data_IF_178838076374
#
_entry.id   IF_178838076374
#
_cell.length_a   1.000
_cell.length_b   1.000
_cell.length_c   1.000
_cell.angle_alpha   90.00
_cell.angle_beta   90.00
_cell.angle_gamma   90.00
#
_symmetry.space_group_name_H-M   'P 1'
#
loop_
_entity.id
_entity.type
_entity.pdbx_description
1 polymer ?
#
# COMPACT_ATOMS: atom_id res chain seq x y z
N UNK A 1 -20.27 -16.59 -1.19
CA UNK A 1 -19.18 -16.70 -0.19
C UNK A 1 -19.34 -15.29 0.15
N UNK A 2 -19.84 -15.28 1.86
CA UNK A 2 -20.34 -14.19 3.10
C UNK A 2 -18.95 -14.20 3.32
N UNK A 3 -18.50 -12.38 3.14
CA UNK A 3 -17.34 -11.76 3.49
C UNK A 3 -17.27 -11.58 5.09
N UNK A 4 -16.41 -11.73 5.90
CA UNK A 4 -16.08 -11.46 7.11
C UNK A 4 -15.88 -10.21 7.13
N UNK A 5 -17.34 -9.42 7.48
CA UNK A 5 -17.08 -8.13 7.76
C UNK A 5 -16.71 -7.90 9.71
N UNK A 6 -15.91 -6.84 9.76
CA UNK A 6 -14.71 -6.08 10.98
C UNK A 6 -15.45 -7.06 12.43
N UNK A 7 -16.53 -7.61 12.41
CA UNK A 7 -16.92 -8.72 14.05
C UNK A 7 -16.27 -9.65 13.63
N UNK A 8 -16.11 -10.00 12.33
CA UNK A 8 -15.11 -11.75 12.16
C UNK A 8 -13.46 -11.72 13.54
N UNK A 9 -13.22 -10.38 13.07
CA UNK A 9 -11.62 -9.96 13.63
C UNK A 9 -11.58 -10.30 15.39
N UNK A 10 -12.67 -9.47 15.86
CA UNK A 10 -12.74 -9.13 17.67
C UNK A 10 -13.66 -10.68 17.56
N UNK A 11 -14.50 -11.74 17.21
CA UNK A 11 -14.87 -12.77 17.46
C UNK A 11 -13.40 -13.92 17.09
N UNK A 12 -12.79 -13.77 15.97
CA UNK A 12 -11.57 -15.01 16.16
C UNK A 12 -10.54 -14.32 17.23
N UNK A 13 -10.65 -13.17 17.46
CA UNK A 13 -9.78 -12.90 18.63
C UNK A 13 -9.99 -13.49 20.41
N UNK A 14 -11.25 -13.48 20.38
CA UNK A 14 -12.27 -14.16 21.74
C UNK A 14 -11.53 -15.31 21.86
N UNK A 15 -11.77 -15.89 20.12
CA UNK A 15 -11.83 -17.88 20.19
C UNK A 15 -10.06 -18.29 20.68
N UNK A 16 -9.17 -17.04 19.46
CA UNK A 16 -8.24 -17.45 19.73
C UNK A 16 -7.25 -17.40 21.35
N UNK A 17 -7.80 -16.62 22.06
CA UNK A 17 -7.18 -15.68 23.02
C UNK A 17 -7.41 -16.91 24.60
N UNK A 18 -8.90 -17.43 23.81
CA UNK A 18 -9.34 -18.70 25.11
C UNK A 18 -8.50 -20.18 25.00
N UNK A 19 -7.86 -20.02 23.97
CA UNK A 19 -7.05 -21.49 23.32
C UNK A 19 -5.93 -21.45 23.71
N UNK A 20 -4.89 -20.20 23.83
CA UNK A 20 -3.56 -19.81 24.11
C UNK A 20 -3.20 -19.14 25.92
N UNK A 21 -4.53 -19.56 26.68
CA UNK A 21 -4.02 -18.80 27.97
C UNK A 21 -2.88 -19.08 28.99
N UNK A 22 -1.85 -19.36 28.85
CA UNK A 22 -0.71 -20.10 29.68
C UNK A 22 0.78 -19.47 28.56
N UNK A 23 1.09 -19.28 27.82
CA UNK A 23 2.56 -18.51 27.84
C UNK A 23 2.68 -17.19 27.01
N UNK A 24 1.87 -17.05 26.18
CA UNK A 24 2.17 -15.82 24.97
C UNK A 24 1.40 -14.91 25.00
N UNK A 25 0.53 -14.07 25.93
CA UNK A 25 -0.23 -13.25 25.69
C UNK A 25 -0.44 -11.63 25.35
N UNK A 26 1.67 -10.96 25.86
CA UNK A 26 1.93 -9.68 25.19
C UNK A 26 1.95 -9.51 23.98
N UNK A 27 2.83 -10.60 23.29
CA UNK A 27 2.97 -10.42 21.36
C UNK A 27 1.92 -10.72 20.66
N UNK A 28 0.78 -11.12 21.00
CA UNK A 28 -0.48 -11.08 20.47
C UNK A 28 -0.97 -9.81 20.50
N UNK A 29 -0.96 -9.14 21.63
CA UNK A 29 -1.64 -7.93 21.67
C UNK A 29 -1.26 -6.87 20.93
N UNK A 30 0.09 -6.90 20.61
CA UNK A 30 1.35 -5.89 20.16
C UNK A 30 0.89 -6.14 18.49
N UNK A 31 0.97 -7.21 18.12
CA UNK A 31 0.73 -7.89 16.76
C UNK A 31 -0.98 -7.10 15.97
N UNK A 32 -1.76 -7.21 16.96
CA UNK A 32 -3.31 -6.82 16.72
C UNK A 32 -3.58 -5.48 16.98
N UNK A 33 -2.67 -5.02 17.60
CA UNK A 33 -2.30 -3.22 17.62
C UNK A 33 -2.05 -2.92 16.43
N UNK A 34 -0.63 -3.27 16.02
CA UNK A 34 -0.18 -3.18 14.40
C UNK A 34 -1.18 -3.67 13.22
N UNK A 35 -1.46 -4.60 13.45
CA UNK A 35 -2.36 -5.02 12.16
C UNK A 35 -3.58 -3.89 11.85
N UNK A 36 -4.62 -3.84 13.14
CA UNK A 36 -5.17 -2.06 12.95
C UNK A 36 -5.11 -1.26 12.92
N UNK A 37 -3.36 -0.76 13.06
CA UNK A 37 -2.86 0.63 12.68
C UNK A 37 -2.71 0.40 11.60
N UNK A 38 -2.22 -0.59 10.64
CA UNK A 38 -1.95 -0.80 9.48
C UNK A 38 -2.88 -0.44 8.68
N UNK A 39 -4.88 -1.61 8.90
CA UNK A 39 -5.76 -1.15 8.08
C UNK A 39 -6.10 0.07 8.24
N UNK A 40 -6.18 1.08 9.43
CA UNK A 40 -6.48 2.28 9.26
C UNK A 40 -5.64 2.79 8.88
N UNK A 41 -4.33 3.09 8.83
CA UNK A 41 -3.53 3.64 7.86
C UNK A 41 -3.63 3.64 6.15
N UNK A 42 -4.36 2.53 5.63
CA UNK A 42 -4.90 2.04 4.19
C UNK A 42 -5.91 2.60 4.34
N UNK A 43 -7.07 2.47 4.84
CA UNK A 43 -8.10 3.22 4.75
C UNK A 43 -8.24 4.73 4.67
N UNK A 44 -7.34 5.27 5.57
CA UNK A 44 -7.30 6.69 5.64
C UNK A 44 -6.22 7.26 4.35
N UNK A 45 -5.79 6.42 3.63
CA UNK A 45 -4.91 6.76 2.66
C UNK A 45 -5.54 7.01 1.13
N UNK A 46 -7.29 6.74 1.56
CA UNK A 46 -7.93 6.80 0.35
C UNK A 46 -7.45 6.15 -0.93
N UNK A 47 -7.27 4.58 -0.31
CA UNK A 47 -6.64 3.63 -1.82
C UNK A 47 -7.72 3.15 -2.43
N UNK A 48 -7.80 2.42 -3.61
CA UNK A 48 -9.20 1.72 -4.13
C UNK A 48 -9.72 0.88 -3.46
N UNK A 49 -11.00 0.82 -3.57
CA UNK A 49 -12.42 0.05 -2.92
C UNK A 49 -11.68 -1.24 -2.87
N UNK A 50 -12.22 -1.97 -1.85
CA UNK A 50 -11.56 -3.35 -1.53
C UNK A 50 -10.34 -3.75 -1.12
N UNK A 51 -9.03 -2.61 -1.07
CA UNK A 51 -7.46 -2.79 -0.76
C UNK A 51 -7.72 -3.05 0.79
N UNK A 52 -8.72 -2.56 1.53
CA UNK A 52 -8.59 -2.57 3.16
C UNK A 52 -9.24 -3.80 3.68
N UNK A 53 -10.39 -4.71 2.85
CA UNK A 53 -10.79 -5.93 2.95
C UNK A 53 -10.34 -6.74 2.34
N UNK A 54 -9.48 -6.23 1.76
CA UNK A 54 -8.35 -7.83 1.17
C UNK A 54 -7.16 -7.92 1.98
N UNK A 55 -6.52 -6.88 2.43
CA UNK A 55 -5.86 -6.90 3.52
C UNK A 55 -6.14 -7.33 5.01
N UNK A 56 -7.56 -6.92 5.37
CA UNK A 56 -7.75 -7.31 6.53
C UNK A 56 -8.08 -9.20 6.36
N UNK A 57 -8.63 -9.41 5.15
CA UNK A 57 -8.93 -10.90 4.90
C UNK A 57 -7.67 -11.73 4.94
N UNK A 58 -6.44 -11.14 4.01
CA UNK A 58 -5.55 -11.76 4.79
C UNK A 58 -4.30 -11.34 5.65
N UNK A 59 -4.88 -10.44 6.88
CA UNK A 59 -4.28 -10.82 8.17
C UNK A 59 -5.23 -11.82 8.70
N UNK A 60 -7.25 -12.07 8.46
CA UNK A 60 -7.20 -12.74 9.50
C UNK A 60 -7.00 -14.28 9.02
N UNK A 61 -6.85 -14.43 7.84
CA UNK A 61 -6.29 -15.80 7.77
C UNK A 61 -4.51 -15.84 8.29
N UNK A 62 -3.85 -15.19 8.25
CA UNK A 62 -2.55 -15.59 9.13
C UNK A 62 -2.71 -15.61 10.44
N UNK A 63 -4.11 -15.14 11.03
CA UNK A 63 -3.68 -15.36 12.15
C UNK A 63 -4.18 -16.67 12.51
N UNK A 64 -4.88 -17.21 11.51
CA UNK A 64 -5.86 -18.67 11.87
C UNK A 64 -4.59 -19.67 11.58
N UNK A 65 -3.40 -19.26 10.50
CA UNK A 65 -2.49 -20.03 10.74
C UNK A 65 -1.23 -19.77 11.91
N UNK A 66 -1.32 -18.89 12.41
CA UNK A 66 -0.12 -18.51 13.64
C UNK A 66 -0.90 -19.51 14.56
N UNK A 67 -2.60 -19.23 14.57
CA UNK A 67 -2.97 -20.08 15.68
C UNK A 67 -2.46 -22.06 15.61
N UNK A 68 -3.02 -22.01 14.13
CA UNK A 68 -1.96 -23.74 14.31
C UNK A 68 -0.83 -23.43 14.25
N UNK A 69 0.33 -23.04 14.04
CA UNK A 69 1.84 -22.49 13.67
C UNK A 69 1.88 -22.21 14.28
N UNK A 70 2.78 -21.86 15.73
CA UNK A 70 3.81 -21.00 15.61
C UNK A 70 4.43 -20.67 15.00
N UNK A 71 5.09 -20.93 14.48
CA UNK A 71 6.30 -20.41 13.35
C UNK A 71 5.83 -19.36 12.37
N UNK A 72 4.48 -19.15 12.49
CA UNK A 72 3.97 -18.16 11.96
C UNK A 72 4.03 -16.92 12.64
N UNK A 73 3.80 -17.11 13.68
CA UNK A 73 4.13 -15.93 14.78
C UNK A 73 5.44 -14.97 14.72
N UNK A 74 6.26 -15.10 14.66
CA UNK A 74 7.22 -14.34 14.04
C UNK A 74 7.55 -13.83 12.75
N UNK A 75 6.95 -14.53 11.65
CA UNK A 75 6.81 -14.12 10.82
C UNK A 75 5.74 -13.01 10.20
N UNK A 76 4.44 -13.45 10.64
CA UNK A 76 3.16 -12.34 10.40
C UNK A 76 3.92 -11.27 11.21
N UNK A 77 4.25 -11.27 12.16
CA UNK A 77 4.73 -9.99 13.45
C UNK A 77 5.94 -8.99 12.31
N UNK A 78 6.95 -9.62 11.70
CA UNK A 78 7.69 -9.06 10.72
C UNK A 78 6.98 -8.23 9.92
N UNK A 79 6.19 -9.04 8.89
CA UNK A 79 5.42 -8.31 7.83
C UNK A 79 4.82 -7.19 8.23
N UNK A 80 3.97 -7.42 8.97
CA UNK A 80 3.23 -6.39 9.65
C UNK A 80 4.02 -5.25 10.18
N UNK A 81 4.84 -5.23 10.68
CA UNK A 81 5.84 -3.87 11.05
C UNK A 81 6.72 -3.56 9.44
N UNK A 82 7.14 -4.46 8.87
CA UNK A 82 7.82 -4.23 7.57
C UNK A 82 6.90 -3.51 6.65
N UNK A 83 5.53 -3.83 6.61
CA UNK A 83 4.50 -3.56 5.62
C UNK A 83 3.89 -1.65 6.29
N UNK A 84 3.73 -2.11 7.93
CA UNK A 84 3.45 -0.25 8.36
C UNK A 84 4.97 0.26 7.71
N UNK A 85 6.15 -0.06 8.23
CA UNK A 85 7.23 1.07 8.03
C UNK A 85 7.34 1.43 6.95
N UNK A 86 7.25 0.46 5.66
CA UNK A 86 6.85 0.82 4.13
C UNK A 86 5.88 1.99 3.91
N UNK A 87 4.83 1.74 4.19
CA UNK A 87 3.52 2.20 4.01
C UNK A 87 3.61 3.92 4.39
N UNK A 88 3.97 4.00 6.18
CA UNK A 88 4.59 5.12 6.69
C UNK A 88 5.29 6.02 5.64
N UNK A 89 6.27 5.68 5.18
CA UNK A 89 7.84 6.55 4.08
C UNK A 89 6.25 6.40 2.87
N UNK A 90 6.01 5.89 2.40
CA UNK A 90 5.59 6.00 1.04
C UNK A 90 4.21 7.08 1.17
N UNK A 91 3.49 6.72 2.05
CA UNK A 91 2.26 7.87 2.88
C UNK A 91 2.88 9.28 3.28
N UNK A 92 3.82 9.05 4.00
CA UNK A 92 4.83 10.55 3.92
C UNK A 92 5.23 11.50 2.99
N UNK A 93 6.07 10.80 2.00
CA UNK A 93 6.05 10.95 0.66
C UNK A 93 5.14 11.43 -0.35
N UNK A 94 3.70 11.01 -0.45
CA UNK A 94 2.72 11.25 -0.60
C UNK A 94 2.44 12.97 -0.31
N UNK A 95 1.97 12.49 1.25
CA UNK A 95 1.51 13.85 1.78
C UNK A 95 2.49 15.23 1.78
N UNK A 96 3.76 14.84 1.54
CA UNK A 96 4.39 15.54 1.53
C UNK A 96 4.42 16.74 -0.27
N UNK A 97 4.38 16.24 -1.25
CA UNK A 97 3.80 16.21 -2.65
C UNK A 97 2.53 16.80 -2.28
N UNK A 98 1.74 16.55 -1.81
CA UNK A 98 0.53 17.18 -1.65
C UNK A 98 0.19 18.28 -0.99
N UNK A 99 0.97 18.82 -0.39
CA UNK A 99 1.47 20.01 -0.01
C UNK A 99 1.67 21.35 -0.52
N UNK A 100 2.15 20.96 -1.97
CA UNK A 100 3.40 22.25 -2.84
C UNK A 100 2.00 22.65 -3.83
N UNK A 101 1.12 22.07 -4.12
CA UNK A 101 0.70 22.59 -5.34
C UNK A 101 0.10 23.83 -4.65
N UNK A 102 0.39 25.27 -5.76
CA UNK A 102 -0.29 26.19 -5.12
C UNK A 102 -1.49 26.20 -5.64
N UNK A 103 -2.55 27.12 -4.76
CA UNK A 103 -4.03 27.27 -4.76
C UNK A 103 -4.66 28.32 -6.12
N UNK A 104 -4.25 27.54 -7.51
CA UNK A 104 -4.32 28.29 -8.63
C UNK A 104 -5.90 27.24 -9.27
N UNK A 105 -6.67 28.30 -8.43
CA UNK A 105 -7.54 27.22 -9.17
C UNK A 105 -8.60 26.04 -8.58
N UNK A 106 -10.12 26.17 -8.29
CA UNK A 106 -10.61 24.93 -7.46
C UNK A 106 -10.82 23.64 -8.55
N UNK A 107 -9.80 23.72 -9.68
CA UNK A 107 -9.79 22.69 -10.59
C UNK A 107 -8.21 21.66 -10.25
N UNK A 108 -8.67 20.53 -10.49
CA UNK A 108 -7.85 19.29 -10.56
C UNK A 108 -6.62 19.92 -11.84
N UNK A 109 -5.26 20.20 -11.97
CA UNK A 109 -4.27 20.13 -12.89
C UNK A 109 -4.10 18.64 -13.43
N UNK A 110 -4.58 18.05 -13.08
CA UNK A 110 -4.26 16.51 -13.52
C UNK A 110 -4.30 16.50 -14.88
N UNK A 111 -3.42 15.64 -15.97
CA UNK A 111 -4.16 15.42 -16.96
C UNK A 111 -5.68 14.71 -17.59
N UNK A 112 -6.54 14.88 -18.65
CA UNK A 112 -7.48 14.28 -18.47
C UNK A 112 -7.43 12.91 -18.99
N UNK A 113 -6.01 12.66 -19.34
CA UNK A 113 -5.90 10.99 -20.05
C UNK A 113 -5.41 10.61 -18.73
N UNK A 114 -5.28 10.75 -17.59
CA UNK A 114 -4.71 10.47 -16.20
C UNK A 114 -6.78 10.32 -15.19
N UNK A 115 -7.64 10.60 -15.90
CA UNK A 115 -8.64 11.45 -14.70
C UNK A 115 -9.40 9.37 -14.89
N UNK A 116 -9.49 8.82 -13.03
CA UNK A 116 -10.81 7.56 -13.19
C UNK A 116 -9.93 6.79 -14.03
N UNK A 117 -8.39 6.80 -14.00
CA UNK A 117 -7.85 5.39 -14.77
C UNK A 117 -6.60 5.04 -12.71
N UNK A 118 -6.72 3.69 -12.96
CA UNK A 118 -6.39 3.15 -11.81
C UNK A 118 -5.65 2.01 -11.84
N UNK A 119 -4.69 1.35 -11.21
CA UNK A 119 -3.68 0.05 -11.43
C UNK A 119 -3.19 0.43 -12.53
N UNK A 120 -2.55 -0.64 -13.10
CA UNK A 120 -2.23 -1.28 -14.52
C UNK A 120 -2.36 0.17 -15.65
N UNK A 121 -3.53 0.62 -15.43
CA UNK A 121 -4.04 1.24 -16.60
C UNK A 121 -3.57 2.83 -16.26
N UNK A 122 -3.25 2.94 -14.81
CA UNK A 122 -2.83 4.53 -14.66
C UNK A 122 -1.42 4.38 -14.86
N UNK A 123 -0.96 3.13 -14.42
CA UNK A 123 0.34 2.89 -14.21
C UNK A 123 1.07 3.53 -15.88
N UNK A 124 0.12 2.50 -16.79
CA UNK A 124 0.92 2.75 -18.77
C UNK A 124 0.55 4.16 -19.15
N UNK A 125 -0.69 5.14 -18.66
CA UNK A 125 -0.92 6.10 -18.75
C UNK A 125 0.09 7.06 -18.11
N UNK A 126 0.84 7.07 -17.26
CA UNK A 126 1.49 7.50 -16.50
C UNK A 126 2.92 7.64 -16.86
N UNK A 127 3.69 5.87 -17.42
CA UNK A 127 4.43 5.94 -18.15
C UNK A 127 4.57 6.52 -19.71
N UNK A 128 3.63 6.56 -20.44
CA UNK A 128 3.50 7.02 -21.61
C UNK A 128 3.23 9.01 -21.30
N UNK A 129 2.81 9.29 -20.42
CA UNK A 129 2.77 10.49 -20.38
C UNK A 129 3.71 11.44 -20.85
N UNK A 130 3.42 11.92 -22.10
CA UNK A 130 4.41 13.25 -22.22
C UNK A 130 4.08 14.70 -22.45
N UNK A 131 4.20 14.97 -20.82
CA UNK A 131 4.16 16.61 -21.22
C UNK A 131 4.93 17.05 -21.50
N UNK A 132 4.75 18.55 -22.27
CA UNK A 132 5.56 19.82 -22.62
C UNK A 132 6.20 20.12 -21.28
N UNK A 133 7.37 20.80 -22.10
CA UNK A 133 8.15 21.33 -21.07
C UNK A 133 7.45 22.41 -20.59
N UNK A 134 7.13 23.12 -21.05
CA UNK A 134 6.22 24.67 -20.58
C UNK A 134 4.77 24.06 -19.66
N UNK A 135 4.34 22.59 -19.46
CA UNK A 135 3.04 22.65 -18.16
C UNK A 135 3.46 23.45 -16.71
N UNK A 136 2.79 23.59 -16.59
CA UNK A 136 2.37 24.42 -15.04
C UNK A 136 3.48 23.30 -13.88
N UNK A 137 3.70 24.13 -13.13
CA UNK A 137 4.26 23.76 -11.58
C UNK A 137 3.46 22.67 -11.16
N UNK A 138 2.23 23.00 -11.21
CA UNK A 138 0.97 22.77 -10.53
C UNK A 138 0.28 20.88 -11.34
N UNK A 139 0.49 20.90 -12.93
CA UNK A 139 0.29 20.09 -13.63
C UNK A 139 1.41 18.45 -12.97
N UNK A 140 3.15 18.96 -13.48
CA UNK A 140 3.92 17.84 -12.75
C UNK A 140 3.65 18.16 -11.27
N UNK A 141 3.46 18.46 -9.78
CA UNK A 141 2.94 18.32 -8.88
C UNK A 141 1.96 17.43 -8.81
N UNK A 142 0.95 17.43 -9.63
CA UNK A 142 -0.36 16.62 -9.75
C UNK A 142 -0.08 14.89 -10.22
N UNK A 143 0.74 15.14 -11.32
CA UNK A 143 1.46 13.55 -11.91
C UNK A 143 2.23 12.92 -11.14
N UNK A 144 2.99 13.40 -10.45
CA UNK A 144 4.21 13.22 -9.15
C UNK A 144 2.97 12.80 -7.84
N UNK A 145 1.80 13.61 -7.21
CA UNK A 145 0.95 12.90 -6.46
C UNK A 145 0.27 11.94 -7.15
N UNK A 146 -0.30 11.80 -8.14
CA UNK A 146 -0.94 10.56 -8.97
C UNK A 146 0.14 8.90 -8.71
N UNK A 147 1.43 9.67 -9.37
CA UNK A 147 2.18 8.40 -9.24
C UNK A 147 2.44 7.85 -7.77
N UNK A 148 2.44 8.73 -7.05
CA UNK A 148 2.97 8.67 -5.27
C UNK A 148 1.49 7.86 -5.18
N UNK A 149 0.60 7.79 -5.35
CA UNK A 149 -0.52 7.41 -4.95
C UNK A 149 -1.06 6.00 -5.71
N UNK A 150 -0.31 6.16 -6.48
CA UNK A 150 -0.01 4.43 -6.99
C UNK A 150 0.75 3.67 -6.73
N UNK A 151 1.98 4.03 -6.32
CA UNK A 151 2.51 3.58 -5.50
C UNK A 151 2.29 3.31 -3.89
N UNK A 152 1.61 3.88 -3.58
CA UNK A 152 0.92 3.50 -1.87
C UNK A 152 0.04 2.14 -2.15
N UNK A 153 -0.65 2.21 -3.38
CA UNK A 153 -1.86 1.00 -3.77
C UNK A 153 -1.08 -0.44 -4.08
N UNK A 154 -0.06 0.23 -5.04
CA UNK A 154 1.06 -1.35 -5.49
C UNK A 154 2.06 -1.92 -4.41
N UNK A 155 2.34 -0.94 -3.05
CA UNK A 155 2.88 -1.40 -1.90
C UNK A 155 2.10 -2.58 -1.31
N UNK A 156 0.64 -1.90 -0.99
CA UNK A 156 -0.25 -2.61 0.01
C UNK A 156 -0.71 -4.07 -1.21
N UNK A 157 -0.67 -3.96 -2.60
CA UNK A 157 -0.77 -5.04 -3.42
C UNK A 157 0.33 -6.34 -3.41
N UNK A 158 1.18 -5.32 -3.36
CA UNK A 158 2.45 -6.74 -3.19
C UNK A 158 2.46 -7.20 -2.20
N UNK A 159 2.55 -6.28 -0.83
CA UNK A 159 2.38 -7.02 0.54
C UNK A 159 1.25 -8.29 0.66
N UNK A 160 0.11 -7.93 0.05
CA UNK A 160 -0.98 -9.04 0.19
C UNK A 160 -0.65 -10.09 -0.50
N UNK A 161 0.12 -10.10 -1.88
CA UNK A 161 0.45 -11.08 -3.35
C UNK A 161 1.72 -11.77 -2.39
N UNK A 162 2.18 -11.41 -1.26
CA UNK A 162 3.77 -11.82 -0.75
C UNK A 162 2.99 -13.14 0.16
N UNK A 163 1.93 -12.36 0.56
CA UNK A 163 1.57 -13.30 1.91
C UNK A 163 0.22 -14.08 1.75
N UNK A 164 -0.09 -13.81 0.56
CA UNK A 164 -1.28 -14.98 0.33
C UNK A 164 -0.45 -15.97 -0.73
N UNK A 165 0.95 -15.77 -0.98
CA UNK A 165 1.71 -16.99 -0.83
C UNK A 165 2.63 -17.97 0.06
N UNK A 166 2.77 -16.78 1.04
CA UNK A 166 3.37 -17.52 2.28
C UNK A 166 2.11 -18.63 2.73
N UNK A 167 1.05 -17.70 2.89
CA UNK A 167 -0.14 -18.29 3.57
C UNK A 167 -0.83 -19.94 3.23
N UNK A 168 -1.48 -19.75 2.01
CA UNK A 168 -1.89 -20.35 1.41
C UNK A 168 -1.43 -21.39 0.24
N UNK A 169 -0.06 -21.33 0.05
CA UNK A 169 0.77 -22.33 -0.81
C UNK A 169 1.77 -22.88 0.37
N UNK A 170 1.81 -22.94 1.60
CA UNK A 170 2.81 -23.28 2.34
C UNK A 170 4.24 -23.30 1.66
N UNK A 171 4.98 -22.70 0.71
CA UNK A 171 5.95 -22.95 -0.03
C UNK A 171 6.25 -21.57 -0.43
N UNK A 172 6.90 -20.65 0.69
CA UNK A 172 7.58 -19.70 0.21
C UNK A 172 8.97 -20.24 0.06
N UNK A 173 9.42 -21.27 -1.19
CA UNK A 173 10.40 -21.14 -1.94
C UNK A 173 10.87 -19.65 -2.53
N UNK A 174 11.83 -18.96 -2.10
CA UNK A 174 12.00 -17.43 -2.43
C UNK A 174 12.48 -17.71 -3.76
N UNK A 175 11.83 -17.89 -4.95
CA UNK A 175 11.81 -18.07 -6.18
C UNK A 175 11.19 -16.65 -6.74
N UNK A 176 11.92 -15.72 -7.14
CA UNK A 176 11.38 -14.13 -7.76
C UNK A 176 10.31 -14.97 -9.13
N UNK A 177 9.27 -14.61 -8.57
CA UNK A 177 8.06 -15.30 -9.28
C UNK A 177 7.77 -13.87 -9.86
N UNK A 178 7.44 -14.01 -11.47
CA UNK A 178 7.42 -12.99 -12.02
C UNK A 178 6.34 -11.66 -11.63
N UNK A 179 5.18 -12.16 -11.47
CA UNK A 179 4.27 -11.35 -10.57
C UNK A 179 5.39 -10.15 -9.11
N UNK A 180 6.06 -11.01 -8.46
CA UNK A 180 7.03 -10.33 -7.27
C UNK A 180 7.76 -9.02 -8.15
N UNK A 181 8.49 -9.18 -9.20
CA UNK A 181 9.28 -8.81 -9.99
C UNK A 181 8.77 -7.69 -10.95
N UNK A 182 7.48 -7.64 -11.17
CA UNK A 182 6.86 -6.45 -12.03
C UNK A 182 6.32 -5.92 -11.00
N UNK A 183 6.45 -5.88 -9.37
CA UNK A 183 5.75 -4.89 -8.60
C UNK A 183 6.78 -4.24 -8.29
N UNK A 184 8.55 -4.94 -8.53
CA UNK A 184 9.53 -4.04 -7.61
C UNK A 184 9.95 -3.13 -9.10
N UNK A 185 9.50 -3.56 -10.11
CA UNK A 185 9.88 -3.11 -11.54
C UNK A 185 8.84 -2.10 -11.99
N UNK A 186 7.62 -1.92 -11.40
CA UNK A 186 6.70 -0.81 -11.38
C UNK A 186 7.13 0.44 -10.20
N UNK A 187 7.21 -0.21 -9.01
CA UNK A 187 7.91 0.70 -8.09
C UNK A 187 8.50 1.43 -8.55
N UNK A 188 10.01 0.91 -8.89
CA UNK A 188 10.80 1.99 -9.27
C UNK A 188 10.65 2.85 -10.24
N UNK A 189 10.24 2.45 -11.59
CA UNK A 189 10.02 3.23 -12.30
C UNK A 189 8.70 4.61 -11.66
N UNK A 190 7.71 4.17 -11.50
CA UNK A 190 6.95 4.82 -9.65
C UNK A 190 8.05 6.33 -9.31
N UNK A 191 9.04 5.45 -8.77
CA UNK A 191 10.02 6.81 -7.68
C UNK A 191 10.53 7.68 -9.21
N UNK A 192 11.10 6.91 -9.76
CA UNK A 192 11.67 7.58 -11.28
C UNK A 192 10.57 8.68 -11.51
N UNK A 193 9.67 8.44 -11.97
CA UNK A 193 8.64 9.26 -12.67
C UNK A 193 8.24 10.58 -11.63
N UNK A 194 8.08 10.30 -10.14
CA UNK A 194 7.72 11.52 -9.47
C UNK A 194 9.25 12.28 -9.23
N UNK A 195 10.26 11.50 -9.20
CA UNK A 195 11.71 12.00 -8.84
C UNK A 195 11.88 13.48 -10.32
N UNK A 196 11.52 12.55 -11.50
CA UNK A 196 11.28 13.57 -12.62
C UNK A 196 9.90 14.72 -12.54
N UNK A 197 9.32 14.38 -12.15
CA UNK A 197 8.23 15.34 -12.43
C UNK A 197 8.33 16.72 -10.96
N UNK A 198 9.33 16.14 -10.11
CA UNK A 198 9.21 16.97 -8.91
C UNK A 198 10.96 17.70 -9.53
N UNK A 199 11.74 17.68 -9.96
CA UNK A 199 12.55 18.34 -10.70
C UNK A 199 11.75 19.36 -11.88
N UNK A 200 11.05 18.92 -12.56
CA UNK A 200 10.49 19.68 -13.85
C UNK A 200 9.83 20.83 -13.08
N UNK A 201 8.90 20.52 -11.69
CA UNK A 201 8.15 21.49 -11.26
C UNK A 201 9.34 22.57 -10.34
N UNK A 202 10.28 22.26 -9.93
CA UNK A 202 11.38 22.95 -9.37
C UNK A 202 11.64 23.78 -10.58
N UNK A 203 12.34 23.44 -11.98
CA UNK A 203 12.75 24.05 -13.03
C UNK A 203 11.64 25.47 -13.27
N UNK A 204 10.19 25.13 -13.47
CA UNK A 204 9.18 25.91 -13.74
C UNK A 204 9.03 27.10 -12.82
N UNK A 205 9.76 26.38 -11.55
CA UNK A 205 9.54 28.11 -10.56
C UNK A 205 11.12 29.07 -10.39
N UNK A 206 12.12 28.18 -10.98
CA UNK A 206 12.88 29.46 -11.44
C UNK A 206 12.85 30.47 -12.64
N UNK A 207 13.15 31.72 -11.43
CA UNK A 207 13.14 32.90 -12.53
C UNK A 207 13.94 33.17 -14.23
#
# INVERSE_FOLDING_TARGET
MHLPHRTHLSIFLSTYTNKRKSAHSGPMAAMCVSSQRLCQMVHSAGLRHGTVDRLHTLLATGWWMAAIDSSYDSQLDQMIVRSTNRFTVVKKLANDIAVLPQPAHPGSSLPATLIGLHGQNLFEALVALRLLADATKNVHLEVALAARRLAMQETVDLHIHVYERIVYIGIYKANENATTLAFFRRLEALDALVEKHLDLATQVAAP
#
